data_IF_970764660662
#
_entry.id   IF_970764660662
#
_cell.length_a   1.000
_cell.length_b   1.000
_cell.length_c   1.000
_cell.angle_alpha   90.00
_cell.angle_beta   90.00
_cell.angle_gamma   90.00
#
_symmetry.space_group_name_H-M   'P 1'
#
loop_
_entity.id
_entity.type
_entity.pdbx_description
1 polymer ?
#
# COMPACT_ATOMS: atom_id res chain seq x y z
N UNK A 1 55.27 -31.56 4.15
CA UNK A 1 55.84 -31.35 2.48
C UNK A 1 55.42 -29.62 2.57
N UNK A 2 56.38 -28.89 2.14
CA UNK A 2 56.17 -27.47 1.83
C UNK A 2 55.70 -27.28 0.87
N UNK A 3 54.90 -26.01 0.71
CA UNK A 3 54.09 -25.91 -0.42
C UNK A 3 54.86 -25.28 -1.54
N UNK A 4 54.92 -25.63 -2.83
CA UNK A 4 55.84 -25.43 -3.97
C UNK A 4 55.81 -23.92 -4.12
N UNK A 5 56.40 -23.12 -4.86
CA UNK A 5 56.69 -21.50 -4.84
C UNK A 5 55.06 -21.08 -5.51
N UNK A 6 55.43 -21.67 -6.22
CA UNK A 6 54.18 -21.66 -7.52
C UNK A 6 52.65 -21.34 -6.81
N UNK A 7 52.42 -22.32 -5.77
CA UNK A 7 51.28 -21.85 -4.80
C UNK A 7 51.25 -20.99 -3.92
N UNK A 8 52.94 -20.78 -3.27
CA UNK A 8 52.82 -19.31 -2.85
C UNK A 8 52.91 -17.96 -3.60
N UNK A 9 53.06 -18.04 -4.48
CA UNK A 9 53.30 -16.93 -5.74
C UNK A 9 51.56 -16.65 -5.87
N UNK A 10 50.85 -17.65 -6.14
CA UNK A 10 49.72 -17.72 -6.39
C UNK A 10 48.69 -17.03 -5.62
N UNK A 11 48.85 -17.32 -4.04
CA UNK A 11 48.26 -17.24 -2.59
C UNK A 11 48.58 -16.05 -2.77
N UNK A 12 49.84 -15.21 -2.91
CA UNK A 12 49.92 -13.49 -2.61
C UNK A 12 49.43 -12.78 -3.85
N UNK A 13 49.53 -13.59 -4.55
CA UNK A 13 48.82 -12.84 -5.50
C UNK A 13 47.36 -12.57 -5.63
N UNK A 14 46.78 -13.20 -5.02
CA UNK A 14 45.44 -13.49 -4.87
C UNK A 14 45.00 -12.67 -3.31
N UNK A 15 46.08 -13.24 -2.55
CA UNK A 15 45.86 -11.95 -1.52
C UNK A 15 45.81 -10.25 -1.84
N UNK A 16 46.40 -9.89 -2.73
CA UNK A 16 47.34 -8.70 -3.51
C UNK A 16 45.75 -8.27 -4.18
N UNK A 17 45.14 -8.99 -5.03
CA UNK A 17 44.06 -8.81 -6.32
C UNK A 17 42.96 -8.30 -5.08
N UNK A 18 42.97 -9.40 -4.18
CA UNK A 18 41.24 -9.03 -2.38
C UNK A 18 41.87 -7.48 -1.91
N UNK A 19 42.82 -7.31 -1.78
CA UNK A 19 43.16 -5.83 -0.94
C UNK A 19 42.86 -4.70 -1.94
N UNK A 20 43.32 -5.20 -3.23
CA UNK A 20 43.37 -3.72 -4.22
C UNK A 20 41.45 -3.63 -4.77
N UNK A 21 40.87 -4.75 -4.73
CA UNK A 21 39.07 -4.72 -4.56
C UNK A 21 38.41 -4.47 -3.15
N UNK A 22 38.81 -4.28 -2.16
CA UNK A 22 38.77 -3.98 -0.91
C UNK A 22 38.93 -2.33 -0.86
N UNK A 23 40.02 -2.18 -1.64
CA UNK A 23 39.90 -0.98 -1.82
C UNK A 23 39.38 -0.25 -2.17
N UNK A 24 39.05 -0.21 -3.72
CA UNK A 24 38.33 0.15 -4.53
C UNK A 24 37.11 0.08 -4.33
N UNK A 25 36.28 -0.67 -3.25
CA UNK A 25 34.75 -0.93 -2.95
C UNK A 25 34.90 0.20 -1.67
N UNK A 26 35.92 0.66 -0.85
CA UNK A 26 36.16 1.20 -0.17
C UNK A 26 35.99 2.96 -0.57
N UNK A 27 37.11 3.28 -1.31
CA UNK A 27 37.11 4.20 -2.20
C UNK A 27 35.40 4.94 -3.04
N UNK A 28 35.05 3.64 -3.52
CA UNK A 28 33.63 3.84 -4.20
C UNK A 28 32.55 4.29 -3.43
N UNK A 29 32.62 3.55 -2.16
CA UNK A 29 31.62 4.00 -1.38
C UNK A 29 31.80 4.86 -0.61
N UNK A 30 32.90 6.06 -0.42
CA UNK A 30 33.41 6.96 -0.11
C UNK A 30 32.74 7.97 -1.04
N UNK A 31 33.25 7.92 -1.96
CA UNK A 31 33.02 8.97 -3.45
C UNK A 31 31.77 9.25 -3.46
N UNK A 32 30.87 7.79 -3.34
CA UNK A 32 29.32 7.98 -3.53
C UNK A 32 28.63 9.00 -2.11
N UNK A 33 29.25 8.45 -1.35
CA UNK A 33 28.87 8.93 0.37
C UNK A 33 28.62 10.41 0.50
N UNK A 34 30.54 10.85 -0.16
CA UNK A 34 30.64 11.96 -0.39
C UNK A 34 29.79 12.75 -1.67
N UNK A 35 29.40 12.58 -2.61
CA UNK A 35 28.72 13.19 -3.45
C UNK A 35 27.29 13.60 -2.80
N UNK A 36 26.86 12.67 -2.06
CA UNK A 36 25.74 12.29 -1.90
C UNK A 36 25.12 13.23 -0.25
N UNK A 37 26.29 13.40 0.60
CA UNK A 37 26.64 14.29 1.21
C UNK A 37 26.94 15.90 0.73
N UNK A 38 27.60 16.03 -0.12
CA UNK A 38 27.49 17.40 -1.01
C UNK A 38 26.73 17.66 -1.39
N UNK A 39 25.15 17.18 -2.49
CA UNK A 39 24.23 17.43 -2.84
C UNK A 39 23.35 17.69 -2.02
N UNK A 40 23.16 16.74 -0.72
CA UNK A 40 22.22 17.21 0.65
C UNK A 40 22.69 18.19 1.15
N UNK A 41 23.95 18.43 1.62
CA UNK A 41 24.01 19.80 1.85
C UNK A 41 24.10 21.19 0.90
N UNK A 42 23.69 20.65 -0.27
CA UNK A 42 23.50 22.01 -1.49
C UNK A 42 22.21 22.29 -1.29
N UNK A 43 21.35 20.89 -0.79
CA UNK A 43 19.48 21.37 -0.73
C UNK A 43 18.98 21.52 0.23
N UNK A 44 19.66 21.43 1.52
CA UNK A 44 19.44 21.55 2.87
C UNK A 44 19.58 23.30 2.94
N UNK A 45 21.31 23.85 1.83
CA UNK A 45 21.14 25.30 2.03
C UNK A 45 20.29 26.16 1.10
N UNK A 46 19.75 25.38 -0.16
CA UNK A 46 18.80 25.86 -0.75
C UNK A 46 17.45 26.23 -0.31
N UNK A 47 17.14 24.87 0.75
CA UNK A 47 15.82 25.08 1.16
C UNK A 47 15.92 26.38 2.86
N UNK A 48 17.02 25.94 3.21
CA UNK A 48 17.40 27.27 4.37
C UNK A 48 17.65 28.68 3.59
N UNK A 49 18.62 28.99 2.80
CA UNK A 49 18.46 30.52 1.88
C UNK A 49 16.62 30.79 1.37
N UNK A 50 15.30 29.91 1.00
CA UNK A 50 14.24 30.45 1.46
C UNK A 50 13.72 30.83 2.20
N UNK A 51 14.36 29.90 3.48
CA UNK A 51 13.55 30.87 4.69
C UNK A 51 14.24 32.13 4.87
N UNK A 52 15.30 31.49 5.49
CA UNK A 52 16.63 33.09 5.81
C UNK A 52 16.11 33.95 4.78
N UNK A 53 15.78 34.44 3.65
CA UNK A 53 15.43 35.24 2.96
C UNK A 53 13.78 36.19 3.56
N UNK A 54 13.47 35.44 4.34
CA UNK A 54 11.88 35.77 4.91
C UNK A 54 12.28 36.52 6.56
N UNK A 55 13.28 35.99 7.18
CA UNK A 55 13.53 36.64 8.54
C UNK A 55 14.99 37.57 9.23
N UNK A 56 14.85 38.28 9.97
CA UNK A 56 16.04 39.52 10.60
C UNK A 56 17.16 38.85 11.45
N UNK A 57 18.33 39.31 11.73
CA UNK A 57 18.85 38.68 12.71
C UNK A 57 18.56 38.56 14.07
N UNK A 58 19.18 37.47 14.68
CA UNK A 58 19.37 36.94 15.87
C UNK A 58 20.10 37.03 16.76
N UNK A 59 19.83 37.23 18.10
CA UNK A 59 20.40 37.79 19.32
C UNK A 59 20.60 36.11 20.15
N UNK A 60 21.70 35.80 21.56
CA UNK A 60 21.87 34.90 21.52
C UNK A 60 20.93 34.30 22.90
N UNK A 61 21.42 32.55 22.64
CA UNK A 61 20.40 31.59 23.57
C UNK A 61 18.76 31.49 22.67
N UNK A 62 19.16 30.57 21.54
CA UNK A 62 18.26 29.97 20.87
C UNK A 62 18.85 28.54 20.38
N UNK A 63 18.22 27.62 21.17
CA UNK A 63 18.78 26.30 21.48
C UNK A 63 17.71 25.41 22.18
N UNK A 64 16.53 25.15 21.44
CA UNK A 64 15.41 23.79 22.25
C UNK A 64 14.24 23.97 21.45
N UNK A 65 13.12 25.66 21.62
CA UNK A 65 12.29 26.28 21.39
C UNK A 65 12.78 27.74 20.65
N UNK A 66 12.77 28.05 19.00
CA UNK A 66 12.48 29.49 19.28
C UNK A 66 11.65 30.00 18.10
N UNK A 67 11.21 31.19 18.88
CA UNK A 67 9.72 31.80 18.37
C UNK A 67 9.74 31.89 16.75
N UNK A 68 10.91 32.35 16.06
CA UNK A 68 11.52 32.63 14.64
C UNK A 68 11.26 31.63 13.59
N UNK A 69 10.59 30.98 13.41
CA UNK A 69 10.70 29.50 12.27
C UNK A 69 9.62 29.36 11.75
N UNK A 70 8.86 30.43 11.37
CA UNK A 70 8.09 29.97 10.29
C UNK A 70 7.17 31.52 9.10
N UNK A 71 7.89 31.20 7.99
CA UNK A 71 7.54 32.35 7.18
C UNK A 71 6.69 31.61 6.43
N UNK A 72 4.81 33.19 6.95
CA UNK A 72 4.05 33.10 6.40
C UNK A 72 3.21 31.87 6.08
N UNK A 73 2.27 31.79 7.21
CA UNK A 73 0.99 31.28 7.00
C UNK A 73 0.16 31.30 6.60
N UNK A 74 0.33 31.96 5.11
CA UNK A 74 -0.48 31.98 4.07
C UNK A 74 0.46 31.41 2.85
N UNK A 75 1.34 30.48 3.27
CA UNK A 75 1.65 29.30 1.71
C UNK A 75 1.35 28.25 2.18
N UNK A 76 1.20 27.28 3.46
CA UNK A 76 0.28 25.69 3.45
C UNK A 76 -0.85 26.03 3.44
N UNK A 77 -1.55 27.46 3.30
CA UNK A 77 -2.93 27.47 2.99
C UNK A 77 -3.08 27.36 1.48
N UNK A 78 -2.46 28.39 0.68
CA UNK A 78 -1.94 28.89 -0.82
C UNK A 78 -1.50 28.02 -1.47
N UNK A 79 -0.93 27.29 -1.31
CA UNK A 79 0.40 25.91 -2.06
C UNK A 79 -0.79 24.70 -1.98
N UNK A 80 -2.20 24.83 -1.42
CA UNK A 80 -3.42 24.11 -0.96
C UNK A 80 -4.54 24.32 -1.79
N UNK A 81 -4.20 25.48 -1.81
CA UNK A 81 -5.35 26.48 -2.67
C UNK A 81 -5.37 26.52 -4.27
N UNK A 82 -4.06 26.28 -5.16
CA UNK A 82 -4.17 25.82 -6.34
C UNK A 82 -3.36 24.79 -6.80
N UNK A 83 -3.99 23.86 -7.72
CA UNK A 83 -4.11 22.61 -8.21
C UNK A 83 -4.83 21.31 -7.55
N UNK A 84 -6.28 21.61 -7.05
CA UNK A 84 -6.98 20.02 -7.15
C UNK A 84 -8.68 20.70 -7.38
N UNK A 85 -8.35 21.66 -8.89
CA UNK A 85 -9.88 21.37 -9.42
C UNK A 85 -9.71 20.40 -10.60
N UNK A 86 -8.82 19.63 -10.51
CA UNK A 86 -8.93 18.16 -11.01
C UNK A 86 -9.94 17.39 -10.84
N UNK A 87 -10.58 15.94 -12.08
CA UNK A 87 -11.71 15.59 -11.70
C UNK A 87 -12.20 14.84 -10.67
N UNK A 88 -13.24 15.23 -10.06
CA UNK A 88 -13.32 14.03 -8.49
C UNK A 88 -12.90 12.68 -9.03
N UNK A 89 -11.91 12.77 -8.32
CA UNK A 89 -10.82 11.89 -7.94
C UNK A 89 -11.58 10.30 -8.43
N UNK A 90 -10.98 9.46 -9.37
CA UNK A 90 -12.40 8.36 -9.52
C UNK A 90 -12.07 7.68 -8.33
N UNK A 91 -13.12 7.20 -7.67
CA UNK A 91 -12.89 6.28 -6.45
C UNK A 91 -12.66 4.89 -6.67
N UNK A 92 -12.07 5.23 -5.02
CA UNK A 92 -12.74 3.37 -4.54
C UNK A 92 -14.73 3.02 -5.10
N UNK A 93 -15.03 2.03 -5.88
CA UNK A 93 -16.32 2.12 -6.34
C UNK A 93 -17.03 1.97 -5.24
N UNK A 94 -18.05 2.65 -5.06
CA UNK A 94 -18.75 2.77 -4.05
C UNK A 94 -20.03 2.69 -4.10
N UNK A 95 -20.08 1.82 -4.36
CA UNK A 95 -21.95 1.33 -4.50
C UNK A 95 -22.94 1.63 -3.75
N UNK A 96 -22.83 1.85 -2.43
CA UNK A 96 -23.64 1.38 -1.56
C UNK A 96 -25.11 1.82 -1.54
N UNK A 97 -24.92 3.74 -1.99
CA UNK A 97 -26.52 4.17 -2.52
C UNK A 97 -26.83 3.27 -3.70
N UNK A 98 -26.63 2.56 -4.46
CA UNK A 98 -27.44 2.24 -5.06
C UNK A 98 -28.40 0.53 -4.86
N UNK A 99 -27.30 0.10 -3.74
CA UNK A 99 -28.30 -0.87 -3.05
C UNK A 99 -29.04 -0.71 -1.87
N UNK A 100 -29.20 0.67 -1.35
CA UNK A 100 -29.32 1.10 0.02
C UNK A 100 -31.46 0.89 0.45
N UNK A 101 -31.89 0.49 -0.81
CA UNK A 101 -33.33 0.06 -0.90
C UNK A 101 -33.63 -1.16 -1.83
N UNK A 102 -34.13 -2.09 -1.03
CA UNK A 102 -34.14 -4.03 -1.40
C UNK A 102 -35.55 -3.94 -2.64
N UNK A 103 -35.26 -3.25 -3.57
CA UNK A 103 -35.68 -3.45 -5.27
C UNK A 103 -35.54 -4.21 -5.61
N UNK A 104 -36.57 -5.14 -6.34
CA UNK A 104 -36.93 -6.22 -6.91
C UNK A 104 -35.64 -6.33 -8.00
N UNK A 105 -35.03 -5.78 -8.17
CA UNK A 105 -33.62 -5.63 -8.68
C UNK A 105 -32.50 -4.99 -8.76
N UNK A 106 -31.99 -4.59 -7.51
CA UNK A 106 -31.10 -3.99 -6.98
C UNK A 106 -29.64 -4.59 -7.10
N UNK A 107 -29.64 -6.16 -7.17
CA UNK A 107 -28.19 -6.68 -7.09
C UNK A 107 -28.14 -6.97 -8.95
N UNK A 108 -28.99 -6.99 -9.62
CA UNK A 108 -29.37 -7.65 -11.03
C UNK A 108 -28.73 -6.43 -11.61
N UNK A 109 -28.80 -5.19 -11.53
CA UNK A 109 -28.38 -3.50 -12.09
C UNK A 109 -26.89 -3.84 -11.39
N UNK A 110 -26.15 -4.47 -10.75
CA UNK A 110 -24.70 -4.42 -10.53
C UNK A 110 -24.03 -5.50 -11.22
N UNK A 111 -24.68 -6.04 -11.35
CA UNK A 111 -24.24 -7.38 -12.87
C UNK A 111 -23.89 -6.16 -14.40
N UNK A 112 -24.79 -4.93 -14.33
CA UNK A 112 -24.37 -4.52 -15.53
C UNK A 112 -23.21 -3.13 -15.45
N UNK A 113 -22.80 -2.96 -14.35
CA UNK A 113 -21.61 -2.24 -14.02
C UNK A 113 -19.90 -2.85 -14.27
N UNK A 114 -19.66 -2.26 -15.85
CA UNK A 114 -18.10 -2.40 -16.02
C UNK A 114 -17.04 -2.08 -15.32
N UNK A 115 -17.19 -0.81 -14.14
CA UNK A 115 -15.97 -0.09 -13.72
C UNK A 115 -16.00 -1.15 -12.89
N UNK A 116 -15.24 -1.64 -12.19
CA UNK A 116 -14.45 -2.67 -10.84
C UNK A 116 -15.36 -3.84 -11.03
N UNK A 117 -15.45 -4.36 -11.75
CA UNK A 117 -16.76 -5.32 -12.42
C UNK A 117 -15.93 -6.75 -12.38
N UNK A 118 -16.58 -7.92 -11.98
CA UNK A 118 -15.93 -9.03 -12.46
C UNK A 118 -15.26 -9.42 -13.51
N UNK A 119 -16.10 -8.73 -14.79
CA UNK A 119 -15.82 -8.52 -16.14
C UNK A 119 -14.38 -7.82 -17.04
N UNK A 120 -14.29 -6.75 -16.01
CA UNK A 120 -13.28 -5.67 -16.02
C UNK A 120 -11.81 -6.91 -16.28
N UNK A 121 -11.77 -7.41 -14.75
CA UNK A 121 -10.84 -8.49 -14.49
C UNK A 121 -10.64 -9.59 -14.70
N UNK A 122 -11.43 -10.29 -15.22
CA UNK A 122 -12.02 -11.66 -16.52
C UNK A 122 -11.33 -11.69 -17.92
N UNK A 123 -12.04 -10.65 -18.62
CA UNK A 123 -12.09 -10.93 -19.76
C UNK A 123 -11.01 -11.10 -20.52
N UNK A 124 -9.45 -10.83 -19.77
CA UNK A 124 -8.34 -11.60 -21.03
C UNK A 124 -8.37 -13.18 -20.83
N UNK A 125 -8.25 -13.49 -19.39
CA UNK A 125 -8.38 -15.44 -18.99
C UNK A 125 -9.43 -15.54 -19.50
N UNK A 126 -10.73 -14.91 -19.49
CA UNK A 126 -11.91 -15.91 -20.17
C UNK A 126 -11.64 -16.08 -21.97
N UNK A 127 -11.05 -14.98 -22.66
CA UNK A 127 -10.76 -15.18 -24.01
C UNK A 127 -9.69 -15.80 -24.13
N UNK A 128 -8.20 -16.23 -23.24
CA UNK A 128 -7.56 -17.58 -23.18
C UNK A 128 -8.38 -18.62 -23.53
N UNK A 129 -8.97 -18.82 -22.46
CA UNK A 129 -9.68 -20.14 -22.38
C UNK A 129 -10.74 -20.29 -23.67
N UNK A 130 -11.30 -19.62 -23.53
CA UNK A 130 -12.23 -19.64 -25.00
C UNK A 130 -11.65 -20.04 -26.60
N UNK A 131 -10.39 -19.00 -26.54
CA UNK A 131 -9.77 -19.61 -27.66
C UNK A 131 -9.03 -21.09 -27.58
N UNK A 132 -8.49 -21.19 -26.22
CA UNK A 132 -7.28 -22.92 -26.34
C UNK A 132 -9.27 -23.70 -26.58
N UNK A 133 -10.48 -23.75 -25.93
CA UNK A 133 -11.54 -24.34 -25.89
C UNK A 133 -11.94 -24.70 -27.43
N UNK A 134 -11.83 -23.42 -28.10
CA UNK A 134 -12.65 -23.39 -29.63
C UNK A 134 -11.07 -23.91 -30.40
N UNK A 135 -9.85 -23.70 -30.71
CA UNK A 135 -8.46 -24.62 -30.94
C UNK A 135 -9.02 -26.26 -30.81
N UNK A 136 -8.93 -26.99 -30.01
CA UNK A 136 -9.17 -28.22 -29.84
C UNK A 136 -10.02 -28.48 -29.86
N UNK A 137 -11.53 -27.72 -30.22
CA UNK A 137 -12.46 -28.22 -30.64
C UNK A 137 -12.00 -28.51 -32.51
N UNK A 138 -11.91 -27.46 -32.67
CA UNK A 138 -11.57 -27.62 -34.03
C UNK A 138 -10.62 -28.38 -34.47
N UNK A 139 -9.42 -28.76 -33.88
CA UNK A 139 -8.44 -29.69 -33.78
C UNK A 139 -9.62 -31.45 -34.03
N UNK A 140 -10.11 -31.62 -33.22
CA UNK A 140 -11.08 -32.79 -32.94
C UNK A 140 -11.79 -32.84 -34.03
N UNK A 141 -12.51 -32.02 -34.68
CA UNK A 141 -13.18 -31.68 -35.84
C UNK A 141 -12.64 -32.27 -37.17
N UNK A 142 -11.88 -31.49 -37.07
CA UNK A 142 -11.12 -30.80 -38.31
C UNK A 142 -9.29 -31.56 -38.62
N UNK A 143 -8.60 -32.13 -37.86
CA UNK A 143 -7.72 -32.54 -37.80
C UNK A 143 -7.06 -34.02 -37.45
N UNK A 144 -7.88 -34.67 -36.52
CA UNK A 144 -7.81 -35.75 -35.66
C UNK A 144 -8.13 -36.71 -37.13
N UNK A 145 -7.60 -37.92 -37.26
CA UNK A 145 -7.75 -39.51 -37.36
C UNK A 145 -8.98 -39.81 -36.56
N UNK A 146 -9.64 -41.04 -37.33
CA UNK A 146 -10.44 -41.69 -36.55
C UNK A 146 -9.92 -42.45 -35.24
N UNK A 147 -8.87 -43.05 -35.91
CA UNK A 147 -8.19 -43.53 -34.64
C UNK A 147 -7.76 -42.63 -33.10
N UNK A 148 -7.38 -41.42 -33.91
CA UNK A 148 -6.61 -40.36 -32.83
C UNK A 148 -7.98 -39.72 -32.23
N UNK A 149 -9.11 -39.64 -32.63
CA UNK A 149 -10.56 -39.58 -31.89
C UNK A 149 -10.72 -40.39 -31.07
N UNK A 150 -10.81 -41.67 -31.27
CA UNK A 150 -10.74 -42.51 -30.08
C UNK A 150 -10.30 -42.53 -28.54
N UNK A 151 -8.56 -42.28 -29.08
CA UNK A 151 -8.01 -41.76 -27.91
C UNK A 151 -7.69 -40.16 -27.03
N UNK A 152 -8.48 -39.49 -27.93
CA UNK A 152 -8.77 -38.15 -27.40
C UNK A 152 -10.18 -38.30 -26.50
N UNK A 153 -11.29 -38.95 -26.82
CA UNK A 153 -12.39 -39.47 -26.60
C UNK A 153 -12.11 -39.82 -24.94
N UNK A 154 -11.32 -41.11 -24.64
CA UNK A 154 -10.70 -41.32 -23.52
C UNK A 154 -10.05 -40.44 -22.45
N UNK A 155 -9.02 -39.17 -23.34
CA UNK A 155 -8.54 -38.19 -22.62
C UNK A 155 -9.65 -37.19 -21.81
N UNK A 156 -10.69 -37.15 -22.79
CA UNK A 156 -11.81 -35.90 -22.51
C UNK A 156 -12.32 -36.89 -21.21
N UNK A 157 -13.01 -38.31 -20.98
CA UNK A 157 -13.17 -38.80 -19.79
C UNK A 157 -12.22 -38.62 -18.60
N UNK A 158 -11.16 -39.02 -18.70
CA UNK A 158 -9.95 -39.02 -17.67
C UNK A 158 -10.60 -37.36 -17.21
N UNK A 159 -10.37 -36.53 -18.29
CA UNK A 159 -9.83 -34.84 -17.89
C UNK A 159 -11.09 -34.50 -16.95
N UNK A 160 -12.75 -35.39 -17.18
CA UNK A 160 -13.91 -34.80 -16.86
C UNK A 160 -13.99 -35.80 -15.23
N UNK A 161 -13.26 -36.83 -15.21
CA UNK A 161 -13.70 -37.43 -14.01
C UNK A 161 -12.52 -36.56 -13.00
N UNK A 162 -11.45 -36.12 -13.72
CA UNK A 162 -10.70 -35.62 -12.15
C UNK A 162 -10.72 -34.19 -12.18
N UNK A 163 -11.67 -33.66 -12.91
CA UNK A 163 -12.38 -32.62 -12.59
C UNK A 163 -13.46 -32.30 -11.56
N UNK A 164 -13.93 -33.65 -11.74
CA UNK A 164 -15.18 -33.06 -10.71
C UNK A 164 -14.58 -34.11 -9.24
N UNK A 165 -13.63 -34.45 -9.36
CA UNK A 165 -12.85 -35.38 -7.70
C UNK A 165 -12.45 -34.02 -7.17
N UNK A 166 -11.97 -32.78 -7.96
CA UNK A 166 -11.23 -31.22 -6.91
C UNK A 166 -12.23 -30.71 -6.66
N UNK A 167 -12.27 -30.62 -5.28
CA UNK A 167 -13.16 -29.55 -3.90
C UNK A 167 -12.88 -28.13 -3.92
N UNK A 168 -12.85 -27.76 -5.42
CA UNK A 168 -12.31 -26.66 -5.82
C UNK A 168 -13.29 -25.19 -4.51
N UNK A 169 -14.56 -25.67 -4.60
CA UNK A 169 -15.61 -24.67 -3.81
C UNK A 169 -14.85 -24.53 -2.73
N UNK A 170 -14.12 -25.42 -1.52
CA UNK A 170 -13.92 -25.36 -0.43
C UNK A 170 -12.56 -24.59 -0.25
N UNK A 171 -11.86 -25.05 -1.06
CA UNK A 171 -10.15 -24.38 -1.01
C UNK A 171 -10.46 -23.08 -1.53
N UNK A 172 -11.26 -22.93 -2.56
CA UNK A 172 -11.20 -21.25 -2.59
C UNK A 172 -12.24 -20.12 -1.64
N UNK A 173 -12.72 -20.87 -0.97
CA UNK A 173 -13.98 -20.41 -0.15
C UNK A 173 -13.16 -20.22 1.67
N UNK A 174 -12.35 -20.80 1.98
CA UNK A 174 -11.55 -20.81 2.77
C UNK A 174 -10.63 -19.54 2.60
N UNK A 175 -9.88 -19.80 1.27
CA UNK A 175 -8.80 -18.49 1.08
C UNK A 175 -9.52 -17.39 0.96
N UNK A 176 -10.38 -17.05 0.14
CA UNK A 176 -11.48 -15.83 -0.23
C UNK A 176 -11.65 -15.06 1.26
N UNK A 177 -12.29 -16.41 1.92
CA UNK A 177 -12.95 -15.66 3.22
C UNK A 177 -11.62 -15.04 4.06
N UNK A 178 -10.60 -15.68 4.44
CA UNK A 178 -9.20 -15.36 4.96
C UNK A 178 -9.01 -14.16 4.87
N UNK A 179 -8.16 -13.78 3.42
CA UNK A 179 -8.30 -12.53 2.46
C UNK A 179 -8.70 -11.41 2.98
N UNK A 180 -10.82 -11.64 2.52
CA UNK A 180 -11.28 -10.56 2.76
C UNK A 180 -11.30 -10.34 4.52
N UNK A 181 -11.50 -11.31 5.38
CA UNK A 181 -10.83 -10.41 6.56
C UNK A 181 -9.57 -10.08 7.01
N UNK A 182 -8.55 -10.10 6.21
CA UNK A 182 -7.35 -9.39 6.26
C UNK A 182 -7.54 -8.09 5.78
N UNK A 183 -8.24 -8.11 4.77
CA UNK A 183 -8.83 -6.76 3.92
C UNK A 183 -9.40 -5.63 4.92
N UNK A 184 -10.50 -6.60 5.42
CA UNK A 184 -10.81 -5.45 6.53
C UNK A 184 -10.33 -5.27 7.81
N UNK A 185 -9.50 -5.89 8.60
CA UNK A 185 -8.72 -5.54 9.49
C UNK A 185 -7.31 -4.79 9.13
N UNK A 186 -7.10 -4.27 7.90
CA UNK A 186 -6.02 -3.29 7.44
C UNK A 186 -6.97 -2.29 6.99
N UNK A 187 -8.24 -2.09 6.90
CA UNK A 187 -8.91 -0.59 6.78
C UNK A 187 -9.49 -0.56 8.20
N UNK A 188 -9.58 -1.05 9.08
CA UNK A 188 -9.82 -0.80 10.51
C UNK A 188 -8.27 -0.33 11.48
N UNK A 189 -7.45 -0.82 10.58
CA UNK A 189 -5.72 -0.50 11.16
C UNK A 189 -5.41 0.97 10.58
N UNK A 190 -5.89 1.44 9.67
CA UNK A 190 -5.80 2.86 9.25
C UNK A 190 -6.15 3.84 10.38
N UNK A 191 -5.25 4.56 10.99
CA UNK A 191 -4.95 5.29 11.91
C UNK A 191 -6.23 7.07 11.39
N UNK A 192 -6.27 7.11 12.46
CA UNK A 192 -7.73 8.54 12.18
C UNK A 192 -6.79 9.70 13.17
N UNK A 193 -6.45 10.64 12.98
CA UNK A 193 -5.88 11.39 14.05
C UNK A 193 -7.10 11.97 14.72
N UNK A 194 -8.17 11.94 14.59
CA UNK A 194 -9.62 13.15 14.87
C UNK A 194 -9.90 12.71 16.89
N UNK A 195 -9.24 11.63 16.96
CA UNK A 195 -9.55 11.81 18.91
C UNK A 195 -8.36 12.24 19.39
N UNK A 196 -6.81 12.03 18.92
CA UNK A 196 -5.95 12.53 19.02
C UNK A 196 -5.77 14.44 19.19
N UNK A 197 -6.68 14.88 17.90
CA UNK A 197 -7.04 15.94 17.61
C UNK A 197 -7.85 16.68 19.40
N UNK A 198 -9.14 16.16 19.01
CA UNK A 198 -10.00 16.68 20.18
C UNK A 198 -9.49 16.75 21.50
N UNK A 199 -8.72 15.78 21.72
CA UNK A 199 -7.81 15.63 23.24
C UNK A 199 -6.22 16.91 22.68
N UNK A 200 -5.90 17.02 22.10
CA UNK A 200 -4.88 17.69 22.43
C UNK A 200 -5.49 19.10 22.42
N UNK A 201 -6.91 19.63 21.23
CA UNK A 201 -7.61 20.79 21.58
C UNK A 201 -8.05 21.19 22.55
N UNK A 202 -8.36 20.09 23.95
CA UNK A 202 -8.69 20.45 24.61
C UNK A 202 -7.92 20.58 25.93
N UNK A 203 -6.21 19.98 26.28
CA UNK A 203 -5.78 20.29 26.61
C UNK A 203 -4.71 20.98 26.58
N UNK A 204 -4.35 21.68 25.71
CA UNK A 204 -3.25 21.94 25.41
C UNK A 204 -3.65 23.66 25.28
N UNK A 205 -3.57 24.58 26.22
CA UNK A 205 -3.68 25.64 26.31
C UNK A 205 -2.99 26.66 25.78
N UNK A 206 -3.59 28.15 25.43
CA UNK A 206 -3.01 28.98 24.85
C UNK A 206 -3.29 29.44 23.18
N UNK A 207 -3.90 31.08 23.73
CA UNK A 207 -4.46 31.32 22.16
C UNK A 207 -3.13 32.18 21.26
N UNK A 208 -2.17 31.97 21.76
CA UNK A 208 -1.30 32.89 21.66
C UNK A 208 -0.36 32.24 20.61
N UNK A 209 0.37 32.58 19.66
CA UNK A 209 1.49 31.97 18.86
C UNK A 209 2.20 30.50 19.49
N UNK A 210 2.90 30.38 20.49
CA UNK A 210 3.19 29.37 21.34
C UNK A 210 2.68 28.54 21.10
N UNK A 211 1.43 28.40 22.23
CA UNK A 211 -0.06 27.48 22.17
C UNK A 211 -0.27 26.83 20.87
N UNK A 212 -0.41 27.80 19.85
CA UNK A 212 -0.71 27.47 18.55
C UNK A 212 0.52 26.35 17.67
N UNK A 213 1.51 26.88 18.22
CA UNK A 213 2.52 25.94 17.56
C UNK A 213 2.85 24.62 18.16
N UNK A 214 2.70 24.69 19.47
CA UNK A 214 2.56 23.47 20.18
C UNK A 214 1.41 22.16 19.59
N UNK A 215 -0.14 22.98 19.51
CA UNK A 215 -0.68 21.94 18.96
C UNK A 215 -0.55 21.57 17.37
N UNK A 216 -0.09 22.45 16.90
CA UNK A 216 0.84 22.08 15.41
C UNK A 216 1.23 21.34 15.23
N UNK A 217 2.46 21.74 16.39
CA UNK A 217 3.69 19.98 15.99
C UNK A 217 3.45 19.17 16.47
N UNK A 218 2.10 18.96 17.47
CA UNK A 218 2.26 17.57 18.08
C UNK A 218 0.91 16.64 17.11
N UNK A 219 -0.14 17.43 16.47
CA UNK A 219 -0.76 16.77 14.82
C UNK A 219 -0.02 16.80 13.84
N UNK A 220 1.16 17.76 13.44
CA UNK A 220 2.29 17.36 12.25
C UNK A 220 2.82 16.39 12.71
N UNK A 221 3.07 15.96 13.22
CA UNK A 221 4.05 14.62 13.89
C UNK A 221 3.32 13.60 13.59
N UNK A 222 1.67 13.38 14.22
CA UNK A 222 0.34 12.40 13.79
C UNK A 222 0.63 12.11 12.26
N UNK A 223 0.71 13.28 11.55
CA UNK A 223 0.77 12.94 10.14
C UNK A 223 1.66 12.37 9.55
N UNK A 224 2.97 12.91 10.08
CA UNK A 224 4.56 12.37 9.49
C UNK A 224 4.38 11.17 9.49
N UNK A 225 4.31 10.54 11.12
CA UNK A 225 4.22 9.07 11.30
C UNK A 225 3.34 8.78 10.23
N UNK A 226 2.45 8.80 9.90
CA UNK A 226 1.58 7.93 9.09
C UNK A 226 1.88 8.38 7.21
N UNK A 227 2.15 9.26 7.00
CA UNK A 227 2.75 9.62 5.63
C UNK A 227 3.98 8.80 5.54
N UNK A 228 5.21 8.04 6.40
CA UNK A 228 6.27 7.31 6.42
C UNK A 228 5.52 5.82 6.44
N UNK A 229 4.89 5.63 7.24
CA UNK A 229 4.38 4.32 7.35
C UNK A 229 3.57 3.94 6.22
N UNK A 230 2.40 4.60 5.67
CA UNK A 230 1.85 4.55 4.49
C UNK A 230 2.55 4.36 2.97
N UNK A 231 3.84 5.63 2.92
CA UNK A 231 4.94 5.39 2.31
C UNK A 231 5.60 4.34 1.76
N UNK A 232 5.50 3.20 3.15
CA UNK A 232 6.27 2.12 2.85
C UNK A 232 5.12 1.04 2.03
N UNK A 233 4.79 1.00 2.38
CA UNK A 233 3.51 0.28 2.83
C UNK A 233 2.25 0.38 0.74
N UNK A 234 2.66 1.69 0.62
CA UNK A 234 1.43 1.80 -0.58
C UNK A 234 2.29 2.62 -1.73
N UNK A 235 2.22 2.01 -2.74
CA UNK A 235 2.19 2.50 -4.09
C UNK A 235 2.36 4.03 -4.29
N UNK A 236 0.92 4.39 -4.22
CA UNK A 236 0.27 5.42 -4.57
C UNK A 236 0.85 6.43 -3.83
N UNK A 237 0.80 6.12 -2.33
CA UNK A 237 1.60 6.92 -1.40
C UNK A 237 3.44 7.13 -2.10
N UNK A 238 3.85 6.12 -2.01
CA UNK A 238 4.92 6.42 -2.64
C UNK A 238 5.56 6.98 -3.87
N UNK A 239 4.55 7.03 -4.80
CA UNK A 239 4.56 7.87 -5.93
C UNK A 239 4.24 9.17 -5.81
N UNK A 240 3.32 9.42 -4.78
CA UNK A 240 3.25 11.13 -4.50
C UNK A 240 4.82 11.77 -3.62
N UNK A 241 4.94 10.74 -2.61
CA UNK A 241 6.33 11.15 -1.82
C UNK A 241 7.41 10.23 -1.93
N UNK A 242 8.10 10.18 -3.01
CA UNK A 242 9.19 9.19 -3.47
C UNK A 242 10.37 9.63 -2.36
N UNK A 243 10.69 10.43 -2.02
CA UNK A 243 11.94 11.26 -1.05
C UNK A 243 11.38 11.78 0.10
N UNK A 244 12.47 11.98 1.23
CA UNK A 244 11.94 12.38 1.90
C UNK A 244 11.84 13.76 1.75
N UNK A 245 12.82 14.81 0.91
CA UNK A 245 12.92 15.62 0.38
C UNK A 245 10.94 16.13 -0.40
N UNK A 246 10.60 15.21 -0.75
CA UNK A 246 9.44 15.73 -1.20
C UNK A 246 8.53 15.52 0.02
N UNK A 247 8.53 15.28 0.91
CA UNK A 247 7.40 15.47 1.91
C UNK A 247 8.00 16.88 3.30
N UNK A 248 9.27 17.31 3.00
CA UNK A 248 9.68 18.59 3.37
C UNK A 248 9.35 19.59 2.82
N UNK A 249 9.17 19.32 1.38
CA UNK A 249 8.80 20.37 0.16
C UNK A 249 7.36 20.57 0.44
N UNK A 250 6.59 19.59 0.90
CA UNK A 250 4.86 19.35 1.05
C UNK A 250 4.42 19.88 2.58
N UNK A 251 5.59 20.24 2.99
CA UNK A 251 5.30 20.77 4.18
C UNK A 251 5.38 20.08 5.59
N UNK A 252 5.55 18.92 5.32
CA UNK A 252 4.57 17.70 6.50
C UNK A 252 6.19 17.56 7.47
N UNK A 253 7.17 17.75 7.16
CA UNK A 253 8.37 17.75 7.86
C UNK A 253 9.29 19.22 7.58
N UNK A 254 10.10 19.86 8.49
CA UNK A 254 11.14 21.21 8.53
C UNK A 254 12.62 20.51 7.68
N UNK A 255 13.03 21.89 7.27
CA UNK A 255 14.88 21.69 7.09
C UNK A 255 15.33 21.21 8.17
N UNK A 256 15.13 21.41 9.34
CA UNK A 256 15.83 20.85 10.73
C UNK A 256 15.74 19.47 11.09
N UNK A 257 14.31 19.06 10.79
CA UNK A 257 13.93 17.71 11.44
C UNK A 257 14.56 16.69 9.86
N UNK A 258 14.42 16.83 9.19
CA UNK A 258 15.16 16.29 8.01
C UNK A 258 16.76 15.67 7.99
N UNK A 259 17.41 17.08 8.65
CA UNK A 259 18.99 16.83 8.85
C UNK A 259 19.02 15.76 10.76
N UNK A 260 18.42 15.68 11.48
CA UNK A 260 17.97 14.93 12.20
C UNK A 260 17.63 13.86 12.12
N UNK A 261 16.89 13.32 11.20
CA UNK A 261 16.65 12.58 10.51
C UNK A 261 17.63 11.40 9.71
N UNK A 262 18.29 12.26 8.86
CA UNK A 262 19.64 11.38 8.28
C UNK A 262 20.79 11.33 8.89
N UNK A 263 20.58 12.25 10.28
CA UNK A 263 21.63 11.97 11.36
C UNK A 263 21.63 10.51 12.44
N UNK A 264 20.23 10.05 12.26
CA UNK A 264 20.09 8.86 12.84
C UNK A 264 20.87 7.37 12.04
N UNK A 265 21.88 7.02 12.95
CA UNK A 265 22.42 5.88 12.28
C UNK A 265 21.16 4.86 10.89
N UNK A 266 21.99 4.22 9.90
CA UNK A 266 21.37 3.88 8.79
C UNK A 266 20.87 2.62 9.37
N UNK A 267 20.05 2.22 10.25
CA UNK A 267 19.98 1.09 10.61
C UNK A 267 18.76 0.17 9.59
N UNK A 268 18.78 -1.18 9.73
CA UNK A 268 18.31 -1.71 8.82
C UNK A 268 16.73 -1.60 8.86
N UNK A 269 16.04 -0.84 9.58
CA UNK A 269 14.57 -0.83 9.60
C UNK A 269 14.09 0.35 9.65
N UNK A 270 12.56 0.17 9.70
CA UNK A 270 11.76 1.44 9.21
C UNK A 270 11.98 2.40 10.08
N UNK A 271 11.40 3.88 10.00
CA UNK A 271 12.00 4.61 10.78
C UNK A 271 10.79 5.48 10.71
N UNK A 272 9.23 5.42 10.57
CA UNK A 272 8.17 5.89 10.97
C UNK A 272 7.40 5.98 12.53
N UNK A 273 8.50 5.67 12.96
CA UNK A 273 8.55 5.51 14.17
C UNK A 273 9.44 6.63 15.27
N UNK A 274 9.97 7.82 14.28
CA UNK A 274 11.10 8.75 14.24
C UNK A 274 9.62 9.77 15.41
N UNK A 275 9.03 10.73 14.59
CA UNK A 275 8.40 11.47 14.44
C UNK A 275 7.42 11.19 16.01
N UNK A 276 7.13 9.69 15.85
CA UNK A 276 6.36 9.43 17.38
C UNK A 276 7.36 9.96 18.99
N UNK A 277 8.23 9.68 18.98
CA UNK A 277 9.49 10.10 19.43
C UNK A 277 9.58 12.18 19.50
N UNK A 278 9.49 12.35 18.82
CA UNK A 278 9.21 13.53 18.67
C UNK A 278 7.53 14.28 19.67
N UNK A 279 6.62 13.70 18.68
CA UNK A 279 6.05 13.90 19.52
C UNK A 279 5.37 13.86 21.04
N UNK A 280 6.32 12.87 21.50
CA UNK A 280 6.48 12.36 23.06
C UNK A 280 7.14 13.68 23.66
N UNK A 281 8.32 14.17 23.27
CA UNK A 281 9.31 15.56 23.57
C UNK A 281 8.45 16.73 23.62
N UNK A 282 7.26 17.08 22.85
CA UNK A 282 6.53 18.33 22.59
C UNK A 282 5.49 18.10 23.69
N UNK A 283 5.22 16.78 23.67
CA UNK A 283 4.15 16.78 24.78
C UNK A 283 4.61 17.14 25.83
N UNK A 284 6.07 16.37 26.47
CA UNK A 284 6.82 17.16 27.63
C UNK A 284 7.03 18.34 27.84
N UNK A 285 7.45 19.09 26.70
CA UNK A 285 7.38 20.65 26.75
C UNK A 285 6.48 21.44 26.96
N UNK A 286 5.16 21.15 26.69
CA UNK A 286 4.20 21.55 26.33
C UNK A 286 3.64 21.23 28.25
N UNK A 287 3.77 20.17 28.74
CA UNK A 287 3.95 20.07 30.45
C UNK A 287 4.71 20.89 31.07
N UNK A 288 6.09 21.07 30.50
CA UNK A 288 7.05 22.32 31.23
C UNK A 288 6.65 23.32 31.29
N UNK A 289 6.47 23.91 30.26
CA UNK A 289 5.80 25.42 29.68
C UNK A 289 4.59 25.77 30.23
N UNK A 290 3.55 24.48 31.19
CA UNK A 290 2.42 24.80 31.84
C UNK A 290 1.55 24.92 30.71
N UNK A 291 1.21 24.81 29.39
CA UNK A 291 0.75 24.56 28.50
C UNK A 291 -0.61 23.43 29.00
N UNK A 292 0.24 22.42 29.79
CA UNK A 292 -0.77 21.54 29.89
C UNK A 292 -0.94 21.22 31.81
N UNK A 293 -1.50 22.11 32.33
CA UNK A 293 -1.66 21.96 33.90
C UNK A 293 -2.40 20.85 34.34
N UNK A 294 -2.88 20.53 33.75
CA UNK A 294 -3.30 19.06 34.54
C UNK A 294 -2.60 17.63 33.86
N UNK A 295 -2.30 16.83 34.55
CA UNK A 295 -1.67 15.58 34.55
C UNK A 295 -2.14 14.41 33.90
N UNK A 296 -3.41 14.37 34.09
CA UNK A 296 -4.81 13.68 33.26
C UNK A 296 -4.71 13.76 31.68
N UNK A 297 -4.67 14.82 31.57
CA UNK A 297 -4.48 15.83 30.09
C UNK A 297 -3.63 15.19 29.76
N UNK A 298 -2.20 15.34 29.79
CA UNK A 298 -1.06 14.70 29.41
C UNK A 298 -1.04 13.34 29.10
N UNK A 299 -1.68 12.19 30.33
CA UNK A 299 -2.33 11.00 29.67
C UNK A 299 -3.26 10.60 29.02
N UNK A 300 -3.94 11.45 28.95
CA UNK A 300 -4.87 11.51 27.77
C UNK A 300 -4.53 11.37 26.54
N UNK A 301 -3.95 12.31 25.82
CA UNK A 301 -3.03 13.00 24.81
C UNK A 301 -1.70 11.70 24.53
N UNK A 302 -1.78 10.92 25.84
CA UNK A 302 -0.54 9.85 24.94
C UNK A 302 -1.13 8.49 24.83
N UNK A 303 -2.57 8.39 25.38
CA UNK A 303 -3.00 7.49 25.30
C UNK A 303 -3.74 7.03 23.84
N UNK A 304 -4.19 8.50 23.51
CA UNK A 304 -4.67 8.72 22.02
C UNK A 304 -3.78 8.49 20.78
N UNK A 305 -2.73 9.12 21.55
CA UNK A 305 -1.06 8.50 20.51
C UNK A 305 -0.93 7.40 20.88
N UNK A 306 -1.24 6.77 22.02
CA UNK A 306 -0.66 4.79 21.62
C UNK A 306 -1.31 4.18 20.59
N UNK A 307 -2.67 4.71 20.71
CA UNK A 307 -3.95 4.06 20.42
C UNK A 307 -3.33 4.17 18.77
N UNK A 308 -3.15 5.62 17.94
CA UNK A 308 -2.68 5.88 17.07
C UNK A 308 -1.59 5.03 16.20
N UNK A 309 -0.01 4.87 17.67
CA UNK A 309 0.72 4.65 17.13
C UNK A 309 0.86 3.18 16.75
N UNK A 310 0.02 2.27 17.30
CA UNK A 310 -0.57 1.03 17.28
C UNK A 310 -1.13 0.55 16.26
N UNK A 311 -1.82 1.61 15.81
CA UNK A 311 -2.88 1.38 14.27
C UNK A 311 -1.52 1.36 13.16
N UNK A 312 -0.45 2.29 13.45
CA UNK A 312 0.42 2.45 12.12
C UNK A 312 1.24 1.26 12.34
N UNK A 313 1.51 0.65 13.67
CA UNK A 313 2.57 -0.81 13.68
C UNK A 313 2.02 -1.70 13.36
N UNK A 314 0.12 -1.98 13.24
CA UNK A 314 -0.72 -3.16 12.37
C UNK A 314 -0.62 -2.59 11.04
N UNK A 315 -0.48 -1.88 10.45
CA UNK A 315 0.04 -1.39 8.92
C UNK A 315 0.63 -2.17 8.45
N UNK A 316 1.75 -1.75 9.00
CA UNK A 316 3.49 -2.00 8.86
C UNK A 316 3.42 -4.08 8.97
N UNK A 317 2.96 -4.73 10.38
CA UNK A 317 2.95 -6.07 10.16
C UNK A 317 2.37 -6.66 9.09
N UNK A 318 1.09 -6.33 8.82
CA UNK A 318 0.46 -6.46 7.51
C UNK A 318 0.72 -6.29 6.27
N UNK A 319 1.88 -5.50 5.92
CA UNK A 319 2.70 -5.34 5.01
C UNK A 319 3.73 -6.49 5.31
N UNK A 320 4.57 -6.10 6.31
CA UNK A 320 5.47 -7.33 6.28
C UNK A 320 5.50 -9.12 6.61
N UNK A 321 4.11 -9.30 7.53
CA UNK A 321 3.50 -10.60 7.34
C UNK A 321 2.26 -10.43 6.13
N UNK A 322 2.85 -11.41 4.58
CA UNK A 322 1.75 -11.12 3.92
C UNK A 322 1.15 -12.93 4.24
N UNK A 323 0.15 -12.96 3.53
CA UNK A 323 -0.25 -14.71 3.38
C UNK A 323 1.11 -15.29 3.13
N UNK A 324 0.89 -17.35 3.82
CA UNK A 324 2.11 -17.88 3.16
C UNK A 324 2.05 -18.29 2.18
N UNK A 325 2.90 -17.92 1.24
CA UNK A 325 3.74 -18.12 -0.49
C UNK A 325 2.68 -19.17 -0.74
N UNK A 326 3.10 -20.99 -0.25
CA UNK A 326 2.55 -21.97 -0.29
C UNK A 326 1.43 -21.90 -0.39
N UNK A 327 0.28 -21.28 0.51
CA UNK A 327 -1.26 -21.23 0.44
C UNK A 327 -2.01 -20.33 -0.87
N UNK A 328 -1.59 -19.01 -1.10
CA UNK A 328 -1.69 -18.79 -1.91
C UNK A 328 -1.40 -19.53 -3.22
N UNK A 329 -0.28 -20.24 -3.55
CA UNK A 329 0.18 -21.23 -4.59
C UNK A 329 -0.57 -22.37 -5.11
N UNK A 330 -0.84 -22.90 -3.71
CA UNK A 330 -1.81 -24.35 -3.60
C UNK A 330 -2.97 -24.02 -4.09
N UNK A 331 -4.04 -23.14 -3.88
CA UNK A 331 -5.05 -22.07 -4.32
C UNK A 331 -4.89 -21.96 -5.87
N UNK A 332 -3.73 -21.62 -5.97
CA UNK A 332 -3.63 -21.04 -7.89
C UNK A 332 -3.78 -22.03 -8.35
N UNK A 333 -2.86 -23.52 -7.84
CA UNK A 333 -2.47 -24.46 -9.04
C UNK A 333 -3.77 -25.69 -8.92
N UNK A 334 -4.50 -25.17 -8.20
CA UNK A 334 -5.79 -26.00 -7.98
C UNK A 334 -6.79 -25.91 -9.07
N UNK A 335 -6.84 -24.32 -8.56
CA UNK A 335 -8.14 -23.25 -9.41
C UNK A 335 -7.40 -23.63 -11.15
N UNK A 336 -6.01 -23.52 -11.39
CA UNK A 336 -5.62 -23.71 -12.81
C UNK A 336 -5.62 -25.08 -13.18
N UNK A 337 -5.03 -25.78 -12.54
CA UNK A 337 -5.24 -27.37 -13.14
C UNK A 337 -6.91 -27.80 -13.17
N UNK A 338 -7.85 -26.99 -12.29
CA UNK A 338 -9.59 -27.24 -13.01
C UNK A 338 -9.65 -26.96 -14.12
N UNK A 339 -9.06 -25.85 -14.49
CA UNK A 339 -9.70 -25.41 -15.48
C UNK A 339 -8.86 -25.89 -17.31
N UNK A 340 -7.19 -25.94 -16.69
CA UNK A 340 -6.53 -26.70 -17.57
C UNK A 340 -7.25 -27.67 -18.06
N UNK A 341 -7.57 -28.77 -17.07
CA UNK A 341 -8.39 -30.22 -17.52
C UNK A 341 -9.96 -30.17 -17.62
N UNK A 342 -10.81 -28.89 -17.56
CA UNK A 342 -11.86 -28.53 -18.21
C UNK A 342 -12.00 -27.94 -19.62
N UNK A 343 -11.32 -27.63 -19.98
CA UNK A 343 -10.63 -27.03 -21.29
C UNK A 343 -10.82 -28.86 -22.17
N UNK A 344 -10.33 -29.60 -21.86
CA UNK A 344 -9.67 -30.65 -22.58
C UNK A 344 -11.29 -31.64 -22.06
N UNK A 345 -11.50 -31.94 -20.89
CA UNK A 345 -12.89 -32.59 -20.18
C UNK A 345 -14.19 -32.27 -20.49
N UNK A 346 -14.12 -31.22 -21.13
CA UNK A 346 -15.89 -30.51 -21.33
C UNK A 346 -15.68 -30.45 -22.98
N UNK A 347 -14.95 -31.04 -23.61
CA UNK A 347 -15.36 -30.73 -25.41
C UNK A 347 -16.08 -31.89 -25.33
N UNK A 348 -16.90 -31.26 -26.48
CA UNK A 348 -18.14 -31.94 -27.12
C UNK A 348 -17.65 -32.72 -27.90
N UNK A 349 -17.61 -34.27 -27.56
CA UNK A 349 -17.28 -35.55 -28.91
C UNK A 349 -18.20 -36.66 -28.78
N UNK A 350 -18.22 -36.83 -30.22
CA UNK A 350 -19.33 -38.00 -30.47
C UNK A 350 -19.78 -39.18 -29.82
N UNK A 351 -18.05 -39.36 -29.15
CA UNK A 351 -18.29 -41.11 -28.71
C UNK A 351 -18.80 -40.87 -27.20
N UNK A 352 -19.40 -39.52 -26.46
CA UNK A 352 -19.72 -39.17 -25.26
C UNK A 352 -20.91 -39.44 -25.37
N UNK A 353 -22.13 -40.28 -25.10
CA UNK A 353 -23.12 -40.30 -23.94
C UNK A 353 -22.73 -39.79 -23.10
N UNK A 354 -22.92 -38.57 -22.66
CA UNK A 354 -23.58 -37.92 -21.47
C UNK A 354 -24.95 -37.74 -21.71
N UNK A 355 -25.70 -38.24 -20.20
CA UNK A 355 -27.18 -38.01 -20.59
C UNK A 355 -27.78 -36.83 -20.62
N UNK A 356 -26.98 -35.52 -20.83
CA UNK A 356 -27.41 -34.14 -20.87
C UNK A 356 -26.70 -33.97 -22.19
N UNK A 357 -25.60 -34.12 -22.32
CA UNK A 357 -25.14 -33.37 -23.15
C UNK A 357 -25.01 -33.42 -24.99
N UNK A 358 -25.99 -34.93 -24.93
CA UNK A 358 -25.89 -35.71 -26.46
C UNK A 358 -26.71 -35.06 -27.26
N UNK A 359 -28.07 -33.94 -26.76
CA UNK A 359 -28.99 -33.40 -26.97
C UNK A 359 -28.67 -32.26 -28.04
N UNK A 360 -27.47 -31.33 -27.27
CA UNK A 360 -27.28 -30.34 -27.64
C UNK A 360 -25.66 -30.00 -27.68
N UNK A 361 -24.93 -30.60 -29.18
CA UNK A 361 -23.45 -30.02 -29.32
C UNK A 361 -23.84 -28.41 -29.73
N UNK A 362 -23.51 -27.59 -28.54
CA UNK A 362 -23.62 -26.33 -28.56
C UNK A 362 -21.85 -26.00 -28.65
N UNK A 363 -21.54 -25.26 -30.03
CA UNK A 363 -20.38 -24.93 -30.04
C UNK A 363 -19.48 -24.57 -28.85
N UNK A 364 -20.42 -23.71 -28.00
CA UNK A 364 -20.26 -22.83 -27.16
C UNK A 364 -20.25 -23.48 -25.60
N UNK A 365 -19.03 -23.45 -24.55
CA UNK A 365 -19.42 -24.23 -23.20
C UNK A 365 -20.05 -23.42 -22.62
N UNK A 366 -21.35 -22.86 -22.43
CA UNK A 366 -21.89 -21.91 -21.80
C UNK A 366 -21.87 -21.89 -20.36
N UNK A 367 -22.30 -22.96 -19.50
CA UNK A 367 -21.86 -23.73 -18.33
C UNK A 367 -20.59 -23.76 -17.40
N UNK A 368 -19.63 -24.08 -18.59
CA UNK A 368 -18.29 -23.80 -18.21
C UNK A 368 -17.72 -22.57 -17.85
N UNK A 369 -18.27 -21.51 -19.18
CA UNK A 369 -18.10 -20.78 -18.64
C UNK A 369 -18.19 -19.88 -17.72
N UNK A 370 -19.94 -19.96 -17.00
CA UNK A 370 -20.21 -19.48 -15.90
C UNK A 370 -19.68 -19.91 -14.64
N UNK A 371 -18.92 -21.20 -14.74
CA UNK A 371 -18.79 -21.78 -13.83
C UNK A 371 -17.02 -21.26 -13.67
N UNK A 372 -15.94 -21.34 -14.90
CA UNK A 372 -15.00 -19.95 -14.84
C UNK A 372 -15.29 -18.40 -14.33
N UNK A 373 -16.76 -18.08 -14.33
CA UNK A 373 -16.74 -16.55 -13.75
C UNK A 373 -17.28 -16.81 -12.46
N UNK A 374 -17.30 -17.92 -11.99
CA UNK A 374 -17.57 -18.09 -10.33
C UNK A 374 -16.11 -18.57 -9.64
N UNK A 375 -15.52 -19.61 -10.79
CA UNK A 375 -14.34 -20.30 -9.62
C UNK A 375 -13.22 -18.91 -9.53
N UNK A 376 -12.58 -18.73 -11.07
CA UNK A 376 -11.81 -17.78 -11.42
C UNK A 376 -12.17 -16.13 -10.94
N UNK A 377 -13.64 -16.02 -10.62
CA UNK A 377 -14.19 -14.90 -9.98
C UNK A 377 -13.49 -14.56 -9.13
N UNK A 378 -13.75 -15.86 -8.49
CA UNK A 378 -13.57 -15.43 -6.47
C UNK A 378 -12.24 -15.56 -6.18
N UNK A 379 -10.66 -16.20 -7.54
CA UNK A 379 -9.84 -16.12 -6.97
C UNK A 379 -9.08 -14.68 -7.21
N UNK A 380 -10.03 -13.73 -8.56
CA UNK A 380 -9.57 -12.85 -8.85
C UNK A 380 -10.18 -11.66 -7.82
N UNK A 381 -11.14 -11.93 -7.25
CA UNK A 381 -11.55 -11.17 -5.71
C UNK A 381 -10.27 -11.02 -5.08
N UNK A 382 -9.70 -12.56 -4.51
CA UNK A 382 -8.72 -12.67 -3.53
C UNK A 382 -7.43 -12.14 -4.10
N UNK A 383 -7.40 -12.08 -5.26
CA UNK A 383 -6.43 -11.21 -5.77
C UNK A 383 -6.05 -9.86 -5.86
N UNK A 384 -7.42 -9.02 -6.09
CA UNK A 384 -7.72 -8.02 -5.66
C UNK A 384 -7.58 -7.58 -3.68
N UNK A 385 -8.15 -8.13 -3.44
CA UNK A 385 -8.02 -7.99 -1.78
C UNK A 385 -6.45 -8.16 -1.16
N UNK A 386 -5.90 -8.75 -1.78
CA UNK A 386 -4.75 -9.24 -1.08
C UNK A 386 -3.68 -7.82 -0.84
N UNK A 387 -3.88 -7.14 -1.12
CA UNK A 387 -2.58 -5.99 -0.92
C UNK A 387 -3.71 -4.26 -1.56
N UNK A 388 -4.46 -4.30 -0.25
CA UNK A 388 -5.39 -3.11 -0.60
C UNK A 388 -5.21 -1.88 -0.99
N UNK A 389 -3.82 -1.94 -0.58
CA UNK A 389 -2.75 -0.34 -0.43
C UNK A 389 -1.71 -0.48 -1.93
N UNK A 390 -2.45 -1.34 -3.46
CA UNK A 390 -1.93 -1.24 -4.28
C UNK A 390 -2.41 0.35 -5.29
N UNK A 391 -2.78 0.06 -6.52
CA UNK A 391 -2.92 0.97 -7.71
C UNK A 391 -4.67 0.75 -8.04
N UNK A 392 -5.32 -0.62 -8.15
CA UNK A 392 -6.59 -0.79 -8.03
C UNK A 392 -7.71 -0.66 -8.14
N UNK A 393 -8.72 -0.24 -8.73
CA UNK A 393 -10.26 0.59 -8.57
C UNK A 393 -10.51 0.20 -7.73
N UNK A 394 -10.64 -0.70 -6.44
CA UNK A 394 -10.98 -1.00 -5.26
C UNK A 394 -10.04 -0.59 -4.10
N UNK A 395 -8.90 -0.48 -4.48
CA UNK A 395 -7.90 0.26 -3.64
C UNK A 395 -8.07 1.47 -2.93
N UNK A 396 -7.62 1.09 -1.63
CA UNK A 396 -7.58 1.95 -0.39
C UNK A 396 -7.43 3.61 -0.80
N UNK A 397 -8.08 4.70 -1.08
CA UNK A 397 -7.80 6.21 -1.04
C UNK A 397 -6.79 6.80 -0.23
N UNK A 398 -5.63 6.13 -0.02
CA UNK A 398 -4.63 6.66 1.30
C UNK A 398 -4.34 8.33 1.14
N UNK A 399 -4.04 8.51 -0.31
CA UNK A 399 -3.86 10.40 -0.58
C UNK A 399 -4.99 11.28 -0.18
N UNK A 400 -6.00 10.66 -0.78
CA UNK A 400 -7.33 11.42 -0.13
C UNK A 400 -7.23 11.57 1.26
N UNK A 401 -6.82 10.46 2.09
CA UNK A 401 -6.96 10.52 3.60
C UNK A 401 -6.05 11.07 4.12
N UNK A 402 -4.66 11.04 3.67
CA UNK A 402 -3.70 11.98 4.53
C UNK A 402 -4.51 13.80 3.75
N UNK A 403 -4.86 13.80 2.70
CA UNK A 403 -5.18 15.40 2.32
C UNK A 403 -6.56 15.75 3.07
N UNK A 404 -7.48 14.90 3.29
CA UNK A 404 -8.00 14.81 4.49
C UNK A 404 -7.95 15.21 6.15
N UNK A 405 -6.86 14.43 6.68
CA UNK A 405 -6.13 14.38 7.84
C UNK A 405 -5.74 15.52 8.02
N UNK A 406 -4.93 16.02 7.04
CA UNK A 406 -3.93 17.56 6.91
C UNK A 406 -4.98 18.91 6.97
N UNK A 407 -6.06 18.71 6.24
CA UNK A 407 -6.55 20.10 6.32
C UNK A 407 -8.08 19.98 7.65
N UNK A 408 -8.56 18.80 7.57
CA UNK A 408 -9.54 19.07 9.28
C UNK A 408 -9.00 19.04 10.43
N UNK A 409 -7.11 18.67 10.31
CA UNK A 409 -6.52 19.33 11.36
C UNK A 409 -5.56 20.41 11.32
N UNK A 410 -5.49 21.12 10.40
CA UNK A 410 -5.12 22.40 10.25
C UNK A 410 -6.21 23.80 10.47
N UNK A 411 -7.56 23.17 10.00
CA UNK A 411 -8.57 24.16 10.43
C UNK A 411 -9.17 23.96 12.11
N UNK A 412 -9.34 22.85 12.42
CA UNK A 412 -9.44 22.99 13.89
C UNK A 412 -8.74 23.41 14.42
N UNK A 413 -7.61 23.35 14.31
CA UNK A 413 -6.26 23.89 15.79
C UNK A 413 -6.47 25.64 15.19
N UNK A 414 -6.96 25.98 14.14
CA UNK A 414 -7.20 27.60 13.35
C UNK A 414 -8.57 28.27 14.10
N UNK A 415 -9.21 27.59 14.04
CA UNK A 415 -11.12 28.09 13.77
C UNK A 415 -11.60 27.78 15.62
N UNK A 416 -11.32 27.11 15.98
CA UNK A 416 -12.04 26.98 17.58
C UNK A 416 -11.12 27.80 18.48
N UNK A 417 -10.22 28.72 18.13
CA UNK A 417 -9.53 29.67 19.13
C UNK A 417 -9.65 31.36 18.67
N UNK A 418 -10.34 31.15 17.20
CA UNK A 418 -10.50 32.32 16.55
C UNK A 418 -12.16 33.07 16.47
N UNK A 419 -12.81 31.85 16.75
CA UNK A 419 -14.38 32.70 17.05
C UNK A 419 -14.94 32.43 18.39
N UNK A 420 -14.59 32.63 19.17
CA UNK A 420 -15.19 33.27 20.79
C UNK A 420 -14.46 34.36 21.45
N UNK A 421 -13.94 34.91 20.88
CA UNK A 421 -13.58 36.51 21.48
C UNK A 421 -14.21 37.21 20.63
#
# INVERSE_FOLDING_TARGET
>A
AQPSRYVRDTYAAVEKARRRVTFQATRVHIFRTRRARCSRRSFVRRVRRQETRKAGPPGPFANVVGPDVFPGTDRCARGAYRSCSGPRGAMTVSYQSRVSSSTSGGFTKLLFLWRGSLYQVLYRELLLFMVAFVVISTLYRNALTEAQKEIFEKIVRYCDTFSSQLPLSFILGFYVTYVAKRWWNQYLAIPWPDKAMHTISLYVEGNDDYGRMIRRSLMRYLILTLILVLRSVSSPVKKRFPTLEHVVESGYMTADEIEVFYSLPKVEFNTYWVPCTWFTKVLREARKSRRIEDSDGVKLIMEEFNEFRAKCGMLWSYDWISIPLAYTQVVTIATYSFFITAVVGRQYVEGSKKPLQTEVDVFIPVFTIVQFLFFMGLLKVAEQLINPFGHDEEDFELNFLIDRHTKVNLREIYNNFKSRT
#
